data_IF_638191090431
#
_entry.id   IF_638191090431
#
_cell.length_a   1.000
_cell.length_b   1.000
_cell.length_c   1.000
_cell.angle_alpha   90.00
_cell.angle_beta   90.00
_cell.angle_gamma   90.00
#
_symmetry.space_group_name_H-M   'P 1'
#
loop_
_entity.id
_entity.type
_entity.pdbx_description
1 polymer ?
#
# COMPACT_ATOMS: atom_id res chain seq x y z
N UNK A 1 29.31 -20.79 10.11
CA UNK A 1 28.77 -18.93 10.17
C UNK A 1 27.67 -18.80 9.76
N UNK A 2 26.51 -18.45 10.57
CA UNK A 2 25.28 -18.22 10.19
C UNK A 2 24.69 -17.65 11.57
N UNK A 3 25.46 -16.76 12.61
CA UNK A 3 24.85 -16.56 13.80
C UNK A 3 24.65 -14.79 13.50
N UNK A 4 25.09 -14.07 12.55
CA UNK A 4 25.39 -12.39 12.16
C UNK A 4 24.10 -11.90 11.45
N UNK A 5 23.01 -12.52 10.88
CA UNK A 5 22.17 -12.07 10.00
C UNK A 5 20.86 -11.84 10.75
N UNK A 6 20.95 -12.07 11.86
CA UNK A 6 19.50 -11.97 12.89
C UNK A 6 19.08 -10.59 14.04
N UNK A 7 20.57 -10.38 14.15
CA UNK A 7 20.57 -8.40 14.99
C UNK A 7 20.10 -7.83 14.30
N UNK A 8 20.49 -7.22 13.32
CA UNK A 8 20.89 -6.61 12.21
C UNK A 8 19.12 -5.87 11.56
N UNK A 9 19.03 -6.95 11.08
CA UNK A 9 17.18 -6.82 10.29
C UNK A 9 16.55 -6.54 11.56
N UNK A 10 16.72 -6.86 12.62
CA UNK A 10 16.11 -7.02 14.32
C UNK A 10 15.85 -5.29 14.53
N UNK A 11 17.02 -5.01 14.69
CA UNK A 11 17.47 -3.13 14.60
C UNK A 11 16.35 -2.82 13.95
N UNK A 12 16.79 -2.72 12.55
CA UNK A 12 16.25 -1.74 11.65
C UNK A 12 14.53 -2.17 11.81
N UNK A 13 14.25 -3.31 11.94
CA UNK A 13 12.54 -3.92 12.29
C UNK A 13 12.03 -3.03 13.03
N UNK A 14 13.06 -3.35 14.64
CA UNK A 14 11.91 -2.24 15.42
C UNK A 14 12.36 -1.08 15.45
N UNK A 15 13.69 -0.21 14.55
CA UNK A 15 13.44 1.14 14.23
C UNK A 15 12.60 1.91 13.45
N UNK A 16 11.95 0.73 12.50
CA UNK A 16 11.05 1.48 12.04
C UNK A 16 9.54 1.26 12.33
N UNK A 17 9.05 0.33 13.13
CA UNK A 17 8.48 0.16 14.08
C UNK A 17 8.36 1.23 15.03
N UNK A 18 9.47 1.54 15.72
CA UNK A 18 9.56 2.64 16.82
C UNK A 18 9.10 4.29 15.75
N UNK A 19 9.57 4.53 14.52
CA UNK A 19 9.41 6.04 13.75
C UNK A 19 7.95 5.20 13.25
N UNK A 20 7.17 4.61 13.14
CA UNK A 20 6.13 4.40 13.18
C UNK A 20 4.92 4.76 14.13
N UNK A 21 5.17 4.14 14.79
CA UNK A 21 4.84 4.38 16.16
C UNK A 21 4.65 5.88 17.12
N UNK A 22 6.01 6.38 17.40
CA UNK A 22 6.37 8.02 16.80
C UNK A 22 5.42 8.80 16.46
N UNK A 23 5.40 8.74 15.35
CA UNK A 23 4.36 9.14 13.98
C UNK A 23 3.03 8.84 14.23
N UNK A 24 2.65 7.73 14.35
CA UNK A 24 1.38 7.71 15.04
C UNK A 24 0.49 8.50 15.91
N UNK A 25 1.33 8.58 17.16
CA UNK A 25 1.34 9.28 18.21
C UNK A 25 1.11 10.48 18.21
N UNK A 26 1.98 10.90 17.08
CA UNK A 26 1.83 12.66 16.95
C UNK A 26 0.61 12.85 16.14
N UNK A 27 -0.01 11.89 14.94
CA UNK A 27 -0.95 11.84 14.12
C UNK A 27 -2.45 12.15 14.88
N UNK A 28 -2.53 11.31 16.03
CA UNK A 28 -3.62 11.19 16.89
C UNK A 28 -3.28 12.30 17.99
N UNK A 29 -2.39 13.32 17.65
CA UNK A 29 -3.15 14.29 18.58
C UNK A 29 -3.20 15.49 17.67
N UNK A 30 -3.24 15.84 16.50
CA UNK A 30 -3.28 16.67 15.52
C UNK A 30 -4.78 16.73 14.84
N UNK A 31 -5.25 15.39 15.24
CA UNK A 31 -6.77 15.21 13.76
C UNK A 31 -7.73 13.81 14.72
N UNK A 32 -9.19 14.38 14.49
CA UNK A 32 -9.89 13.66 15.34
C UNK A 32 -9.85 12.00 15.07
N UNK A 33 -9.34 11.09 16.08
CA UNK A 33 -8.44 10.12 16.12
C UNK A 33 -9.08 9.06 15.01
N UNK A 34 -10.67 9.47 14.64
CA UNK A 34 -11.35 8.56 13.58
C UNK A 34 -11.38 9.12 12.16
N UNK A 35 -10.89 9.82 12.07
CA UNK A 35 -10.46 10.33 10.44
C UNK A 35 -8.67 9.83 10.19
N UNK A 36 -7.97 9.79 11.13
CA UNK A 36 -6.71 9.60 10.71
C UNK A 36 -6.82 7.62 10.56
N UNK A 37 -7.96 6.73 11.46
CA UNK A 37 -7.83 5.38 11.20
C UNK A 37 -7.98 5.19 10.04
N UNK A 38 -9.70 5.46 8.99
CA UNK A 38 -9.85 5.62 7.74
C UNK A 38 -9.29 6.03 7.18
N UNK A 39 -8.41 7.04 7.40
CA UNK A 39 -7.06 7.02 6.11
C UNK A 39 -6.02 5.92 6.32
N UNK A 40 -5.81 5.44 7.00
CA UNK A 40 -4.73 3.98 7.13
C UNK A 40 -5.68 3.58 6.49
N UNK A 41 -6.84 3.04 7.39
CA UNK A 41 -7.49 1.90 6.16
C UNK A 41 -7.34 1.30 5.05
N UNK A 42 -7.59 3.27 3.99
CA UNK A 42 -7.96 3.34 2.93
C UNK A 42 -6.48 3.30 2.32
N UNK A 43 -5.22 3.13 3.04
CA UNK A 43 -4.17 3.02 2.38
C UNK A 43 -3.75 2.38 1.16
N UNK A 44 -4.31 0.73 2.04
CA UNK A 44 -3.67 -0.45 0.83
C UNK A 44 -4.60 -0.23 0.26
N UNK A 45 -5.75 0.26 -0.08
CA UNK A 45 -6.67 0.60 -1.85
C UNK A 45 -5.57 1.57 -2.43
N UNK A 46 -5.51 2.80 -2.12
CA UNK A 46 -4.38 3.45 -2.77
C UNK A 46 -2.79 2.43 -3.00
N UNK A 47 -1.90 1.86 -2.36
CA UNK A 47 -0.89 1.28 -2.74
C UNK A 47 -1.10 0.12 -3.83
N UNK A 48 -2.68 -0.52 -3.43
CA UNK A 48 -2.87 -1.43 -4.64
C UNK A 48 -3.36 -1.15 -6.20
N UNK A 49 -3.75 0.14 -5.90
CA UNK A 49 -3.71 1.27 -7.27
C UNK A 49 -2.32 1.24 -8.26
N UNK A 50 -1.31 2.04 -7.21
CA UNK A 50 -0.09 2.23 -7.84
C UNK A 50 0.71 0.45 -8.11
N UNK A 51 0.67 -0.32 -7.40
CA UNK A 51 1.07 -1.62 -7.25
C UNK A 51 0.57 -2.23 -8.38
N UNK A 52 -0.51 -2.39 -8.65
CA UNK A 52 -1.14 -2.94 -9.85
C UNK A 52 -0.74 -2.66 -11.08
N UNK A 53 -0.73 -1.30 -11.33
CA UNK A 53 0.08 -0.63 -12.62
C UNK A 53 1.32 -1.10 -12.80
N UNK A 54 2.81 -1.19 -11.50
CA UNK A 54 3.85 -1.56 -11.55
C UNK A 54 3.92 -3.35 -11.96
N UNK A 55 2.97 -3.88 -11.32
CA UNK A 55 3.08 -4.98 -11.90
C UNK A 55 2.98 -5.93 -13.09
N UNK A 56 2.35 -5.12 -13.92
CA UNK A 56 2.25 -4.94 -15.38
C UNK A 56 3.45 -4.49 -16.15
N UNK A 57 3.34 -3.15 -15.77
CA UNK A 57 4.98 -2.86 -16.60
C UNK A 57 6.23 -3.68 -16.30
N UNK A 58 6.11 -4.03 -15.03
CA UNK A 58 7.28 -5.25 -14.50
C UNK A 58 7.07 -6.45 -15.69
N UNK A 59 5.97 -6.99 -15.37
CA UNK A 59 5.39 -8.43 -16.36
C UNK A 59 5.36 -8.16 -17.78
N UNK A 60 5.73 -6.74 -18.55
CA UNK A 60 5.67 -6.34 -20.10
C UNK A 60 7.28 -6.68 -20.07
N UNK A 61 7.89 -5.72 -19.40
CA UNK A 61 9.50 -4.84 -19.30
C UNK A 61 10.63 -6.18 -18.97
N UNK A 62 10.38 -7.07 -18.41
CA UNK A 62 11.19 -8.08 -17.32
C UNK A 62 10.80 -9.52 -18.25
N UNK A 63 9.71 -9.68 -18.46
CA UNK A 63 9.52 -11.30 -19.00
C UNK A 63 9.47 -11.25 -20.15
N UNK A 64 10.30 -12.28 -21.00
CA UNK A 64 9.92 -12.37 -22.68
C UNK A 64 9.03 -13.04 -22.35
N UNK A 65 8.69 -12.98 -24.39
CA UNK A 65 7.51 -12.71 -24.40
C UNK A 65 6.59 -14.37 -24.10
N UNK A 66 7.19 -15.57 -24.19
CA UNK A 66 6.46 -16.78 -24.23
C UNK A 66 6.36 -17.33 -22.63
N UNK A 67 7.05 -16.31 -21.95
CA UNK A 67 6.04 -16.60 -20.84
C UNK A 67 5.25 -15.46 -20.04
N UNK A 68 5.07 -14.39 -20.76
CA UNK A 68 3.85 -13.36 -20.38
C UNK A 68 2.68 -14.34 -19.62
N UNK A 69 2.35 -13.28 -18.39
CA UNK A 69 1.20 -13.50 -17.63
C UNK A 69 0.13 -13.40 -18.92
N UNK A 70 -1.10 -14.23 -18.65
CA UNK A 70 -2.07 -14.38 -19.53
C UNK A 70 -2.99 -13.38 -19.40
N UNK A 71 -3.45 -12.53 -20.26
CA UNK A 71 -4.46 -10.94 -20.93
C UNK A 71 -5.52 -10.87 -19.88
N UNK A 72 -6.45 -12.34 -19.51
CA UNK A 72 -7.10 -11.97 -18.26
C UNK A 72 -6.73 -11.93 -16.68
N UNK A 73 -5.23 -12.34 -16.23
CA UNK A 73 -4.88 -11.93 -15.29
C UNK A 73 -4.91 -10.05 -15.57
N UNK A 74 -3.73 -9.55 -16.52
CA UNK A 74 -3.88 -7.77 -16.79
C UNK A 74 -4.96 -7.56 -16.26
N UNK A 75 -6.13 -8.09 -16.85
CA UNK A 75 -7.29 -7.94 -16.90
C UNK A 75 -7.96 -7.60 -15.57
N UNK A 76 -7.73 -8.56 -14.59
CA UNK A 76 -8.30 -8.37 -13.12
C UNK A 76 -7.64 -7.56 -12.41
N UNK A 77 -6.14 -7.57 -12.93
CA UNK A 77 -5.05 -6.07 -12.09
C UNK A 77 -5.97 -5.06 -12.14
N UNK A 78 -6.21 -4.34 -13.67
CA UNK A 78 -6.80 -3.29 -14.39
C UNK A 78 -8.51 -3.22 -13.20
N UNK A 79 -8.92 -4.35 -13.36
CA UNK A 79 -10.58 -4.00 -12.71
C UNK A 79 -10.38 -4.12 -11.10
N UNK A 80 -9.35 -4.73 -10.56
CA UNK A 80 -9.10 -4.44 -9.06
C UNK A 80 -8.33 -3.16 -8.76
N UNK A 81 -7.40 -2.84 -9.83
CA UNK A 81 -6.75 -1.17 -9.53
C UNK A 81 -7.71 -0.06 -9.58
N UNK A 82 -9.00 -0.42 -10.78
CA UNK A 82 -10.10 0.54 -11.04
C UNK A 82 -11.07 0.52 -9.74
N UNK A 83 -11.32 -0.98 -9.14
CA UNK A 83 -12.32 -0.68 -8.22
C UNK A 83 -12.10 -0.07 -7.22
N UNK A 84 -10.58 -0.15 -6.58
CA UNK A 84 -9.79 0.00 -5.43
C UNK A 84 -9.75 1.37 -5.66
N UNK A 85 -9.17 2.19 -6.92
CA UNK A 85 -9.21 3.79 -6.88
C UNK A 85 -10.48 4.36 -7.19
N UNK A 86 -11.69 3.97 -7.33
CA UNK A 86 -12.98 4.25 -7.07
C UNK A 86 -13.54 4.16 -5.73
N UNK A 87 -12.92 3.15 -5.04
CA UNK A 87 -13.49 3.27 -3.55
C UNK A 87 -12.47 3.88 -2.98
N UNK A 88 -11.04 4.39 -3.19
CA UNK A 88 -10.60 5.06 -2.36
C UNK A 88 -10.96 6.51 -2.62
N UNK A 89 -11.49 7.02 -3.61
CA UNK A 89 -11.81 8.12 -3.98
C UNK A 89 -13.37 8.50 -3.27
N UNK A 90 -13.82 7.64 -3.37
CA UNK A 90 -15.35 7.62 -2.78
C UNK A 90 -15.42 7.64 -1.10
N UNK A 91 -14.14 7.33 -0.82
CA UNK A 91 -13.94 6.99 0.99
C UNK A 91 -13.78 8.79 0.88
N UNK A 92 -12.51 9.02 0.13
CA UNK A 92 -11.86 10.71 0.28
C UNK A 92 -13.43 11.35 0.56
N UNK A 93 -14.14 11.60 -0.61
CA UNK A 93 -15.37 12.54 -0.39
C UNK A 93 -16.18 12.24 0.49
N UNK A 94 -16.30 11.36 1.24
CA UNK A 94 -17.58 11.03 2.45
C UNK A 94 -16.61 11.70 3.47
N UNK A 95 -14.90 11.22 3.74
CA UNK A 95 -14.04 11.79 4.95
C UNK A 95 -13.77 13.86 4.52
N UNK A 96 -13.76 13.73 3.66
CA UNK A 96 -13.65 15.76 3.36
C UNK A 96 -15.47 16.29 3.53
N UNK A 97 -16.60 15.52 3.67
CA UNK A 97 -17.66 16.16 3.79
C UNK A 97 -18.03 15.98 5.11
N UNK A 98 -17.21 14.91 6.42
CA UNK A 98 -17.23 15.15 7.34
C UNK A 98 -16.64 15.65 8.45
N UNK A 99 -15.82 16.85 7.58
CA UNK A 99 -14.71 17.98 8.05
C UNK A 99 -15.31 19.11 8.18
#
# INVERSE_FOLDING_TARGET
MRKWRGGEVRTICYFILAMYVIWGCIALGLVQPLILIMIGANIASFIFAFTGIHVIVANRRILPKEVRAPVWREAVVIAYSVFNGLFFLATMAKTLHLL
#
